data_IF_865577232214
#
_entry.id   IF_865577232214
#
_cell.length_a   1.000
_cell.length_b   1.000
_cell.length_c   1.000
_cell.angle_alpha   90.00
_cell.angle_beta   90.00
_cell.angle_gamma   90.00
#
_symmetry.space_group_name_H-M   'P 1'
#
loop_
_entity.id
_entity.type
_entity.pdbx_description
1 polymer ?
#
# COMPACT_ATOMS: atom_id res chain seq x y z
N UNK A 1 69.24 -11.08 24.10
CA UNK A 1 68.03 -9.55 24.47
C UNK A 1 67.49 -9.60 23.24
N UNK A 2 66.85 -10.62 23.22
CA UNK A 2 65.61 -10.21 21.85
C UNK A 2 63.99 -10.67 21.98
N UNK A 3 63.62 -9.82 22.83
CA UNK A 3 61.88 -9.98 22.72
C UNK A 3 61.16 -8.46 23.18
N UNK A 4 60.84 -8.18 22.19
CA UNK A 4 59.97 -6.76 22.58
C UNK A 4 59.39 -5.96 21.27
N UNK A 5 58.86 -6.60 20.50
CA UNK A 5 58.12 -6.24 19.13
C UNK A 5 56.97 -7.03 18.69
N UNK A 6 56.08 -7.51 19.54
CA UNK A 6 54.67 -8.31 18.92
C UNK A 6 53.32 -7.87 19.73
N UNK A 7 53.04 -7.27 19.27
CA UNK A 7 51.83 -6.93 20.18
C UNK A 7 51.01 -5.49 19.17
N UNK A 8 50.83 -5.30 18.35
CA UNK A 8 49.91 -4.41 17.34
C UNK A 8 48.95 -4.90 16.22
N UNK A 9 48.43 -6.08 16.42
CA UNK A 9 47.52 -6.53 15.62
C UNK A 9 46.40 -7.20 16.17
N UNK A 10 45.30 -6.66 16.38
CA UNK A 10 44.55 -7.66 17.14
C UNK A 10 43.27 -7.18 17.47
N UNK A 11 43.20 -5.71 16.93
CA UNK A 11 41.70 -4.66 17.33
C UNK A 11 41.19 -3.65 16.10
N UNK A 12 40.22 -5.06 15.71
CA UNK A 12 39.02 -4.64 14.36
C UNK A 12 38.41 -5.37 13.86
N UNK A 13 37.76 -6.36 14.37
CA UNK A 13 36.53 -7.13 13.98
C UNK A 13 35.35 -6.47 15.01
N UNK A 14 35.45 -6.12 15.98
CA UNK A 14 33.95 -5.66 16.89
C UNK A 14 33.71 -4.73 16.31
N UNK A 15 33.96 -3.60 15.94
CA UNK A 15 33.43 -2.26 15.49
C UNK A 15 32.23 -2.28 14.26
N UNK A 16 32.89 -3.35 13.84
CA UNK A 16 32.15 -3.29 12.46
C UNK A 16 30.49 -4.29 12.80
N UNK A 17 30.60 -5.12 13.71
CA UNK A 17 29.32 -5.61 14.03
C UNK A 17 28.32 -4.42 14.90
N UNK A 18 28.81 -3.62 15.68
CA UNK A 18 28.00 -2.86 16.34
C UNK A 18 27.56 -1.66 15.29
N UNK A 19 27.84 -1.11 14.37
CA UNK A 19 27.61 -0.23 13.53
C UNK A 19 26.36 -1.06 12.49
N UNK A 20 26.32 -1.67 12.27
CA UNK A 20 25.86 -2.95 11.64
C UNK A 20 24.41 -2.97 12.30
N UNK A 21 24.66 -3.68 13.91
CA UNK A 21 23.25 -3.59 14.40
C UNK A 21 22.62 -2.42 14.98
N UNK A 22 23.19 -1.27 15.19
CA UNK A 22 22.49 -0.07 15.53
C UNK A 22 21.71 0.66 13.62
N UNK A 23 23.15 0.27 12.80
CA UNK A 23 21.74 0.57 11.46
C UNK A 23 20.45 -0.22 11.53
N UNK A 24 20.99 -1.70 11.63
CA UNK A 24 20.00 -2.74 11.47
C UNK A 24 18.78 -2.11 12.47
N UNK A 25 18.90 -1.81 13.77
CA UNK A 25 17.66 -1.25 14.87
C UNK A 25 17.91 -0.10 14.06
N UNK A 26 18.35 1.14 13.57
CA UNK A 26 17.38 1.99 12.99
C UNK A 26 16.59 2.19 12.25
N UNK A 27 17.16 1.13 10.98
CA UNK A 27 16.40 0.75 10.22
C UNK A 27 14.89 -0.15 10.37
N UNK A 28 15.16 -0.92 11.56
CA UNK A 28 13.67 -1.39 12.11
C UNK A 28 12.52 -0.73 12.78
N UNK A 29 13.33 0.59 13.57
CA UNK A 29 12.66 1.77 14.42
C UNK A 29 12.17 2.88 13.43
N UNK A 30 13.29 3.00 12.64
CA UNK A 30 12.51 3.63 11.23
C UNK A 30 11.46 3.34 10.48
N UNK A 31 10.81 1.57 10.45
CA UNK A 31 10.46 0.83 9.61
C UNK A 31 9.27 1.15 10.41
N UNK A 32 9.02 0.89 11.40
CA UNK A 32 8.02 0.61 12.66
C UNK A 32 7.22 2.06 13.28
N UNK A 33 7.99 3.02 12.69
CA UNK A 33 7.31 4.27 13.08
C UNK A 33 6.66 4.79 11.80
N UNK A 34 7.15 4.28 10.75
CA UNK A 34 6.55 4.93 9.26
C UNK A 34 5.14 3.82 9.38
N UNK A 35 5.01 3.07 10.29
CA UNK A 35 3.64 1.82 10.04
C UNK A 35 2.60 2.55 10.72
N UNK A 36 2.41 3.31 11.88
CA UNK A 36 1.47 4.22 12.33
C UNK A 36 1.59 5.47 11.91
N UNK A 37 2.26 5.95 10.77
CA UNK A 37 1.72 7.02 10.48
C UNK A 37 1.04 7.04 8.94
N UNK A 38 0.32 8.24 9.47
CA UNK A 38 -1.09 8.55 8.18
C UNK A 38 -0.33 8.95 6.66
N UNK A 39 -0.32 8.32 5.61
CA UNK A 39 0.11 8.41 4.48
C UNK A 39 -1.27 8.42 3.42
N UNK A 40 -0.99 9.15 2.31
CA UNK A 40 -1.76 9.26 0.80
C UNK A 40 -1.59 7.90 0.44
N UNK A 41 -2.00 7.91 -0.58
CA UNK A 41 -2.39 7.03 -2.01
C UNK A 41 -2.14 7.79 -3.00
N UNK A 42 -1.01 7.44 -3.64
CA UNK A 42 -0.60 8.10 -4.87
C UNK A 42 -0.75 7.22 -5.88
N UNK A 43 -0.93 7.23 -7.42
CA UNK A 43 -0.73 6.45 -8.20
C UNK A 43 0.18 7.28 -9.46
N UNK A 44 0.95 6.24 -10.31
CA UNK A 44 1.98 6.25 -11.53
C UNK A 44 2.09 5.16 -12.35
N UNK A 45 1.87 5.56 -14.02
CA UNK A 45 2.03 4.20 -15.10
C UNK A 45 2.95 4.19 -14.58
N UNK A 46 3.55 2.39 -14.96
CA UNK A 46 5.03 1.82 -14.98
C UNK A 46 4.88 2.57 -16.42
N UNK A 47 4.39 1.91 -17.60
CA UNK A 47 5.13 2.60 -19.08
C UNK A 47 4.23 3.78 -19.10
N UNK A 48 5.09 5.17 -19.57
CA UNK A 48 4.62 6.31 -20.05
C UNK A 48 3.52 5.79 -21.48
N UNK A 49 2.86 6.35 -21.27
CA UNK A 49 1.99 6.56 -22.40
C UNK A 49 0.48 7.97 -22.75
N UNK A 50 -0.22 7.65 -23.25
CA UNK A 50 -1.01 9.01 -23.55
C UNK A 50 -1.99 9.16 -22.14
N UNK A 51 -1.87 8.76 -20.99
CA UNK A 51 -2.46 8.53 -19.80
C UNK A 51 -1.70 9.12 -18.60
N UNK A 52 -0.03 9.13 -18.53
CA UNK A 52 0.48 9.13 -18.02
C UNK A 52 0.59 10.70 -17.51
N UNK A 53 0.02 11.81 -18.22
CA UNK A 53 0.07 13.24 -18.01
C UNK A 53 -1.35 13.45 -17.05
N UNK A 54 -2.31 12.38 -17.14
CA UNK A 54 -3.69 12.62 -16.33
C UNK A 54 -3.35 12.03 -14.86
N UNK A 55 -2.54 11.07 -15.26
CA UNK A 55 -2.63 10.11 -13.63
C UNK A 55 -1.56 9.86 -12.90
N UNK A 56 -0.12 10.45 -13.52
CA UNK A 56 0.88 10.16 -12.60
C UNK A 56 0.93 11.16 -11.88
N UNK A 57 1.10 10.68 -10.52
CA UNK A 57 1.07 11.36 -8.81
C UNK A 57 -0.89 11.39 -9.06
N UNK A 58 -1.52 11.20 -9.57
CA UNK A 58 -2.69 11.62 -8.89
C UNK A 58 -3.33 10.69 -7.67
N UNK A 59 -4.09 11.32 -6.70
CA UNK A 59 -4.43 10.65 -5.19
C UNK A 59 -5.38 9.80 -5.49
N UNK A 60 -5.45 9.08 -4.65
CA UNK A 60 -6.16 7.80 -4.32
C UNK A 60 -7.58 8.20 -3.39
N UNK A 61 -8.84 8.24 -3.61
CA UNK A 61 -9.50 8.84 -2.46
C UNK A 61 -10.81 7.73 -2.40
N UNK A 62 -11.99 8.00 -1.33
CA UNK A 62 -12.71 7.07 -0.80
C UNK A 62 -14.15 7.24 -1.40
N UNK A 63 -15.28 6.62 -1.85
CA UNK A 63 -16.38 6.77 -2.19
C UNK A 63 -17.01 5.75 -2.26
N UNK A 64 -18.10 5.34 -1.66
CA UNK A 64 -19.57 3.96 -2.42
C UNK A 64 -18.62 2.66 -1.86
N UNK A 65 -17.73 3.28 -0.98
CA UNK A 65 -17.11 1.71 -0.43
C UNK A 65 -16.02 1.23 -1.12
N UNK A 66 -15.69 2.19 -2.12
CA UNK A 66 -14.18 1.52 -3.06
C UNK A 66 -13.21 2.74 -3.02
N UNK A 67 -11.88 2.51 -3.77
CA UNK A 67 -11.20 3.27 -3.93
C UNK A 67 -10.81 3.56 -5.46
N UNK A 68 -11.05 5.43 -5.35
CA UNK A 68 -10.95 5.80 -6.42
C UNK A 68 -9.94 6.59 -7.25
N UNK A 69 -9.58 6.99 -8.12
CA UNK A 69 -8.91 7.78 -9.10
C UNK A 69 -9.13 9.34 -8.90
N UNK A 70 -8.39 10.66 -8.10
CA UNK A 70 -8.45 11.83 -8.28
C UNK A 70 -8.38 12.29 -9.40
N UNK A 71 -8.77 12.56 -10.48
CA UNK A 71 -8.10 13.41 -11.50
C UNK A 71 -9.15 14.67 -11.78
N UNK A 72 -8.52 15.76 -12.71
CA UNK A 72 -9.11 16.61 -12.80
C UNK A 72 -10.45 16.35 -13.48
N UNK A 73 -10.53 15.42 -14.36
CA UNK A 73 -11.52 15.24 -15.04
C UNK A 73 -12.52 13.93 -14.29
N UNK A 74 -12.20 13.77 -13.34
CA UNK A 74 -13.20 12.80 -12.50
C UNK A 74 -14.21 13.81 -11.94
N UNK A 75 -15.62 13.32 -12.12
CA UNK A 75 -16.57 13.72 -11.63
C UNK A 75 -16.89 13.14 -10.22
N UNK A 76 -15.82 13.19 -9.41
CA UNK A 76 -16.57 12.45 -8.08
C UNK A 76 -17.61 13.22 -7.27
N UNK A 77 -17.65 14.47 -7.27
CA UNK A 77 -18.60 15.23 -6.58
C UNK A 77 -17.62 15.95 -5.64
N UNK A 78 -17.95 17.25 -5.78
CA UNK A 78 -16.80 18.40 -4.46
C UNK A 78 -18.16 17.75 -3.32
N UNK A 79 -16.62 17.56 -2.85
CA UNK A 79 -17.30 17.15 -1.28
C UNK A 79 -17.93 15.32 -0.82
N UNK A 80 -17.87 14.92 -2.00
CA UNK A 80 -18.30 13.34 -1.86
C UNK A 80 -16.84 12.58 -1.29
N UNK A 81 -15.84 12.75 -2.08
CA UNK A 81 -14.65 11.48 -1.65
C UNK A 81 -13.72 12.30 -0.64
N UNK A 82 -13.73 11.25 0.30
CA UNK A 82 -12.35 11.08 1.45
C UNK A 82 -11.04 10.94 0.81
N UNK A 83 -10.28 11.42 0.96
CA UNK A 83 -8.81 11.46 0.30
C UNK A 83 -8.25 10.58 1.27
N UNK A 84 -7.85 9.28 0.70
CA UNK A 84 -7.40 8.14 1.24
C UNK A 84 -6.24 8.69 2.48
N UNK A 85 -6.51 8.26 4.02
CA UNK A 85 -5.61 8.70 4.65
C UNK A 85 -5.38 7.39 5.90
N UNK A 86 -4.37 6.42 5.23
CA UNK A 86 -4.24 4.89 5.83
C UNK A 86 -2.89 4.93 6.32
N UNK A 87 -3.18 3.68 7.23
CA UNK A 87 -2.08 3.14 7.58
C UNK A 87 -1.87 1.98 8.39
N UNK A 88 -0.82 1.20 8.38
CA UNK A 88 -0.79 -0.37 8.96
C UNK A 88 -1.06 -0.65 10.10
N UNK A 89 -2.03 -1.52 10.88
CA UNK A 89 -2.43 -2.11 11.70
C UNK A 89 -2.19 -3.53 11.60
N UNK A 90 -1.74 -4.25 12.61
CA UNK A 90 -2.13 -5.83 13.06
C UNK A 90 -2.92 -6.17 12.67
N UNK A 91 -3.58 -7.37 12.02
CA UNK A 91 -5.05 -7.94 12.56
C UNK A 91 -4.90 -9.38 13.19
N UNK A 92 -6.04 -8.76 13.65
CA UNK A 92 -6.41 -10.04 15.61
C UNK A 92 -6.65 -11.57 14.61
N UNK A 93 -7.56 -11.26 13.81
CA UNK A 93 -7.81 -13.12 13.39
C UNK A 93 -7.20 -13.45 12.45
N UNK A 94 -6.01 -12.74 11.86
CA UNK A 94 -5.16 -13.34 10.29
C UNK A 94 -4.17 -13.21 10.28
N UNK A 95 -3.15 -11.90 11.11
CA UNK A 95 -2.05 -11.63 11.07
C UNK A 95 -0.97 -12.63 11.80
N UNK A 96 -1.55 -13.56 12.82
CA UNK A 96 -0.48 -14.40 13.09
C UNK A 96 -0.16 -15.76 11.90
N UNK A 97 -1.15 -15.87 11.39
CA UNK A 97 -0.76 -16.89 9.68
C UNK A 97 0.00 -16.38 9.30
N UNK A 98 0.02 -14.76 8.80
CA UNK A 98 1.00 -14.51 7.88
C UNK A 98 2.26 -14.46 8.72
N UNK A 99 2.38 -13.99 9.66
CA UNK A 99 3.77 -14.08 10.22
C UNK A 99 4.52 -15.29 10.14
N UNK A 100 3.47 -17.00 10.38
CA UNK A 100 4.44 -17.39 10.11
C UNK A 100 4.19 -18.28 9.03
N UNK A 101 3.89 -17.59 7.54
CA UNK A 101 4.13 -17.30 6.34
C UNK A 101 5.29 -17.07 5.62
N UNK A 102 5.89 -16.05 6.47
CA UNK A 102 7.44 -15.29 6.77
C UNK A 102 6.82 -13.62 6.15
N UNK A 103 5.30 -13.35 6.09
CA UNK A 103 5.13 -12.31 6.05
C UNK A 103 5.23 -11.04 7.55
N UNK A 104 6.29 -10.61 7.82
CA UNK A 104 7.18 -9.94 9.53
C UNK A 104 6.01 -9.57 10.48
N UNK A 105 4.85 -8.84 9.73
CA UNK A 105 4.49 -8.17 10.49
C UNK A 105 2.82 -8.62 10.58
N UNK A 106 2.37 -9.47 9.35
CA UNK A 106 1.12 -9.72 9.29
C UNK A 106 0.08 -8.80 9.51
N UNK A 107 0.18 -7.47 8.78
CA UNK A 107 -0.44 -6.33 9.26
C UNK A 107 -1.75 -5.84 8.14
N UNK A 108 -2.85 -5.54 8.21
CA UNK A 108 -3.58 -4.76 7.17
C UNK A 108 -3.49 -3.66 7.24
N UNK A 109 -4.17 -2.90 5.94
CA UNK A 109 -4.47 -1.43 5.70
C UNK A 109 -5.72 -0.88 6.56
N UNK A 110 -5.65 -0.25 7.43
CA UNK A 110 -6.99 0.64 7.68
C UNK A 110 -7.28 2.37 6.93
N UNK A 111 -7.96 2.61 6.61
CA UNK A 111 -8.14 4.06 6.18
C UNK A 111 -9.06 4.98 7.10
N UNK A 112 -9.10 6.46 7.29
CA UNK A 112 -10.05 7.30 7.85
C UNK A 112 -10.75 7.15 7.01
N UNK A 113 -12.14 7.94 7.29
CA UNK A 113 -13.45 7.79 6.52
C UNK A 113 -13.87 9.05 6.65
N UNK A 114 -13.68 9.71 7.38
CA UNK A 114 -14.16 10.91 8.30
C UNK A 114 -13.14 11.88 8.77
N UNK A 115 -12.78 12.83 8.90
CA UNK A 115 -11.60 14.00 10.11
C UNK A 115 -12.40 14.09 11.18
N UNK A 116 -13.45 14.74 11.65
CA UNK A 116 -13.92 14.11 12.83
C UNK A 116 -15.15 13.86 12.96
N UNK A 117 -15.24 13.13 13.73
CA UNK A 117 -14.25 11.96 14.53
C UNK A 117 -13.54 11.32 13.44
N UNK A 118 -12.69 10.44 13.30
CA UNK A 118 -12.18 9.62 12.39
C UNK A 118 -12.56 8.48 12.68
N UNK A 119 -13.21 8.08 12.03
CA UNK A 119 -14.24 6.47 11.58
C UNK A 119 -12.89 5.70 10.95
N UNK A 120 -12.62 5.01 11.22
CA UNK A 120 -11.26 3.67 10.72
C UNK A 120 -12.09 2.50 9.93
N UNK A 121 -11.77 2.21 8.67
CA UNK A 121 -11.99 1.26 8.07
C UNK A 121 -11.45 0.29 7.55
N UNK A 122 -11.30 -0.93 7.48
CA UNK A 122 -10.56 -1.83 7.08
C UNK A 122 -10.05 -1.86 5.66
N UNK A 123 -8.94 -1.41 5.08
CA UNK A 123 -8.65 -1.98 3.37
C UNK A 123 -8.74 -3.44 3.00
N UNK A 124 -9.23 -3.41 1.71
CA UNK A 124 -9.48 -5.04 1.58
C UNK A 124 -9.87 -5.17 0.17
N UNK A 125 -9.34 -6.50 -0.44
CA UNK A 125 -9.82 -6.74 -1.32
C UNK A 125 -11.33 -8.01 -1.87
N UNK A 126 -12.33 -7.72 -2.27
CA UNK A 126 -13.50 -8.15 -2.51
C UNK A 126 -13.18 -9.76 -3.20
N UNK A 127 -13.22 -10.68 -2.43
CA UNK A 127 -13.02 -12.06 -3.05
C UNK A 127 -13.30 -12.44 -3.99
N UNK A 128 -14.56 -11.72 -4.90
CA UNK A 128 -14.93 -12.24 -5.89
C UNK A 128 -14.46 -11.33 -7.47
N UNK A 129 -14.29 -10.32 -7.02
CA UNK A 129 -14.17 -9.19 -7.96
C UNK A 129 -12.84 -8.75 -8.23
N UNK A 130 -12.27 -9.12 -6.75
CA UNK A 130 -10.69 -8.01 -6.50
C UNK A 130 -10.90 -6.08 -6.90
N UNK A 131 -11.93 -5.98 -6.42
CA UNK A 131 -12.08 -4.33 -6.23
C UNK A 131 -11.48 -4.51 -4.82
N UNK A 132 -10.90 -2.99 -4.73
CA UNK A 132 -10.34 -2.38 -3.92
C UNK A 132 -11.20 -1.62 -3.13
N UNK A 133 -11.55 -2.33 -1.66
CA UNK A 133 -12.78 -1.50 -1.50
C UNK A 133 -12.51 -1.45 0.55
N UNK A 134 -12.95 -0.68 1.24
CA UNK A 134 -13.08 -0.38 2.24
C UNK A 134 -14.36 -0.42 3.50
N UNK A 135 -14.06 -1.17 4.52
CA UNK A 135 -15.51 -1.19 4.95
C UNK A 135 -15.46 -1.70 6.56
N UNK A 136 -16.04 -1.53 7.46
CA UNK A 136 -16.00 -2.32 8.74
C UNK A 136 -15.50 -3.53 8.93
N UNK A 137 -14.60 -4.17 10.20
CA UNK A 137 -14.23 -5.22 10.28
C UNK A 137 -15.29 -6.57 9.75
N UNK A 138 -16.69 -6.30 10.23
CA UNK A 138 -17.28 -7.53 10.19
C UNK A 138 -17.70 -7.29 8.44
N UNK A 139 -17.65 -6.41 7.62
CA UNK A 139 -17.49 -6.40 6.23
C UNK A 139 -16.27 -6.84 5.45
N UNK A 140 -15.22 -6.73 6.17
CA UNK A 140 -13.80 -6.70 5.68
C UNK A 140 -13.81 -8.53 5.93
N UNK A 141 -14.31 -9.00 6.96
CA UNK A 141 -13.50 -10.37 7.12
C UNK A 141 -13.65 -11.28 6.95
N UNK A 142 -14.95 -11.53 5.86
CA UNK A 142 -15.10 -12.74 4.85
C UNK A 142 -13.94 -12.31 3.34
N UNK A 143 -13.48 -11.14 3.57
CA UNK A 143 -12.28 -10.70 2.13
C UNK A 143 -11.14 -10.97 2.42
N UNK A 144 -10.70 -10.71 1.51
CA UNK A 144 -8.64 -10.40 1.36
C UNK A 144 -8.27 -8.99 1.93
N UNK A 145 -8.15 -9.49 3.23
CA UNK A 145 -7.57 -8.12 4.01
C UNK A 145 -5.92 -7.92 4.08
N UNK A 146 -5.43 -8.89 3.30
CA UNK A 146 -4.03 -7.96 3.16
C UNK A 146 -3.20 -9.68 3.14
N UNK A 147 -1.93 -10.01 3.52
CA UNK A 147 -1.10 -8.49 4.12
C UNK A 147 -0.79 -7.15 3.38
N UNK A 148 -0.87 -6.21 3.97
CA UNK A 148 -0.63 -5.12 3.04
C UNK A 148 0.82 -5.03 3.68
N UNK A 149 1.40 -4.13 2.73
CA UNK A 149 2.91 -4.21 3.22
C UNK A 149 3.48 -2.59 1.93
N UNK A 150 4.49 -2.13 1.77
CA UNK A 150 5.22 -1.31 0.75
C UNK A 150 6.69 -1.72 0.66
N UNK A 151 7.16 -1.34 -1.01
CA UNK A 151 8.72 -1.81 -1.31
C UNK A 151 9.44 -0.98 0.19
N UNK A 152 10.35 -1.21 0.19
CA UNK A 152 11.64 -0.36 1.28
C UNK A 152 12.15 0.87 0.79
N UNK A 153 12.03 1.04 -0.71
CA UNK A 153 12.83 2.43 -1.04
C UNK A 153 11.79 3.64 -1.65
N UNK A 154 10.86 2.95 -2.96
CA UNK A 154 9.84 4.04 -3.45
C UNK A 154 8.45 3.93 -2.81
N UNK A 155 8.37 2.84 -1.52
CA UNK A 155 7.57 3.00 -0.73
C UNK A 155 6.21 2.79 -1.48
N UNK A 156 6.05 1.60 -2.45
CA UNK A 156 4.96 1.13 -3.77
C UNK A 156 4.49 0.01 -2.66
N UNK A 157 3.05 0.39 -2.73
CA UNK A 157 2.12 -0.51 -1.85
C UNK A 157 2.10 -1.90 -2.68
N UNK A 158 2.34 -3.27 -1.69
CA UNK A 158 2.25 -4.51 -1.75
C UNK A 158 1.17 -5.35 -1.43
N UNK A 159 0.37 -6.12 -1.89
CA UNK A 159 -0.69 -6.89 -1.69
C UNK A 159 -0.30 -8.62 -1.36
N UNK A 160 0.02 -9.23 -0.49
CA UNK A 160 0.30 -10.39 -0.53
C UNK A 160 2.25 -10.54 -0.65
N UNK A 161 2.66 -9.35 -0.74
CA UNK A 161 4.03 -9.36 -1.07
C UNK A 161 4.30 -8.68 -2.57
N UNK A 162 3.43 -8.29 -3.20
CA UNK A 162 3.55 -8.06 -4.60
C UNK A 162 2.76 -7.27 -5.42
N UNK A 163 3.06 -6.37 -6.23
CA UNK A 163 2.63 -5.03 -6.66
C UNK A 163 1.94 -5.91 -7.91
N UNK A 164 0.67 -5.45 -8.43
CA UNK A 164 -0.68 -5.93 -9.32
C UNK A 164 -1.55 -4.97 -9.45
N UNK A 165 -1.57 -3.84 -8.92
CA UNK A 165 -2.71 -2.92 -9.35
C UNK A 165 -3.09 -2.44 -10.36
N UNK A 166 -4.54 -2.12 -10.37
CA UNK A 166 -5.20 -2.11 -11.94
C UNK A 166 -6.01 -1.50 -11.58
N UNK A 167 -6.05 0.05 -12.96
CA UNK A 167 -7.28 0.92 -13.22
C UNK A 167 -8.15 0.69 -13.41
N UNK A 168 -9.70 0.61 -13.20
CA UNK A 168 -10.56 0.11 -13.96
C UNK A 168 -11.57 1.17 -14.14
N UNK A 169 -12.33 1.82 -15.69
CA UNK A 169 -12.83 2.86 -15.48
C UNK A 169 -14.36 2.71 -15.75
N UNK A 170 -14.93 2.73 -14.42
CA UNK A 170 -16.05 2.27 -13.83
C UNK A 170 -16.94 2.60 -15.06
N UNK A 171 -16.92 4.01 -14.86
CA UNK A 171 -17.86 5.31 -15.53
C UNK A 171 -17.44 6.20 -16.73
N UNK A 172 -17.67 6.04 -17.99
CA UNK A 172 -16.88 6.79 -18.82
C UNK A 172 -17.47 8.02 -18.90
N UNK A 173 -18.90 8.80 -18.52
CA UNK A 173 -19.54 9.37 -18.50
C UNK A 173 -19.69 10.68 -17.34
N UNK A 174 -18.99 10.18 -16.28
CA UNK A 174 -17.90 10.34 -14.73
C UNK A 174 -16.54 10.34 -14.61
N UNK A 175 -16.05 9.77 -15.83
CA UNK A 175 -14.58 9.69 -16.38
C UNK A 175 -14.22 9.15 -14.47
N UNK A 176 -15.12 7.74 -14.17
CA UNK A 176 -14.47 7.21 -12.64
C UNK A 176 -13.72 6.51 -12.48
N UNK A 177 -12.85 6.15 -12.10
CA UNK A 177 -11.98 5.29 -12.37
C UNK A 177 -11.42 4.60 -10.88
N UNK A 178 -11.97 3.38 -10.87
CA UNK A 178 -11.87 2.29 -9.29
C UNK A 178 -10.24 1.53 -9.77
N UNK A 179 -10.00 1.46 -8.27
CA UNK A 179 -8.73 0.68 -8.08
C UNK A 179 -8.99 -0.80 -7.98
N UNK A 180 -8.47 -1.46 -8.38
CA UNK A 180 -8.74 -3.21 -8.85
C UNK A 180 -6.90 -3.48 -8.06
N UNK A 181 -6.94 -4.92 -7.95
CA UNK A 181 -5.90 -5.44 -7.67
C UNK A 181 -6.39 -7.21 -8.55
N UNK A 182 -4.80 -7.40 -9.49
CA UNK A 182 -5.36 -8.72 -10.41
C UNK A 182 -4.32 -9.63 -9.50
N UNK A 183 -4.95 -10.37 -7.90
CA UNK A 183 -4.59 -11.24 -7.52
C UNK A 183 -4.10 -12.14 -8.00
N UNK A 184 -4.57 -12.88 -9.26
CA UNK A 184 -4.54 -14.10 -9.70
C UNK A 184 -3.25 -14.06 -11.02
N UNK A 185 -2.92 -12.70 -11.84
CA UNK A 185 -2.15 -12.42 -12.81
C UNK A 185 -3.03 -12.76 -13.95
N UNK A 186 -4.10 -12.38 -13.83
CA UNK A 186 -5.01 -12.72 -15.20
C UNK A 186 -5.73 -11.76 -15.91
N UNK A 187 -5.23 -10.56 -15.66
CA UNK A 187 -5.35 -9.80 -16.32
C UNK A 187 -7.37 -9.38 -15.80
N UNK A 188 -7.65 -10.10 -14.53
CA UNK A 188 -8.91 -9.85 -14.28
C UNK A 188 -9.85 -10.64 -14.80
N UNK A 189 -9.70 -11.49 -15.38
CA UNK A 189 -10.44 -12.59 -16.35
C UNK A 189 -10.98 -13.54 -15.71
N UNK A 190 -11.07 -13.42 -14.54
CA UNK A 190 -11.48 -14.86 -13.98
C UNK A 190 -12.97 -15.06 -14.35
N UNK A 191 -13.93 -15.42 -13.64
CA UNK A 191 -15.04 -15.77 -13.88
C UNK A 191 -15.54 -14.09 -12.71
N UNK A 192 -16.88 -13.84 -12.87
CA UNK A 192 -17.45 -12.49 -12.25
C UNK A 192 -16.32 -10.91 -12.52
N UNK A 193 -15.34 -11.37 -12.56
CA UNK A 193 -14.32 -10.06 -12.82
C UNK A 193 -14.60 -8.96 -13.80
N UNK A 194 -13.83 -8.35 -13.88
CA UNK A 194 -14.25 -7.32 -14.60
C UNK A 194 -13.28 -7.52 -16.29
N UNK A 195 -12.02 -8.18 -16.30
CA UNK A 195 -11.28 -8.07 -17.55
C UNK A 195 -12.02 -8.64 -18.41
N UNK A 196 -13.41 -9.69 -17.92
CA UNK A 196 -13.97 -10.29 -19.39
C UNK A 196 -14.79 -8.87 -19.96
N UNK A 197 -14.92 -8.10 -19.22
CA UNK A 197 -16.22 -6.64 -20.19
C UNK A 197 -15.15 -5.78 -20.71
N UNK A 198 -15.67 -4.61 -21.65
CA UNK A 198 -15.36 -4.35 -22.25
C UNK A 198 -14.56 -2.59 -21.56
N UNK A 199 -13.97 -2.91 -20.94
CA UNK A 199 -14.13 -1.83 -19.81
C UNK A 199 -12.32 -1.47 -20.37
N UNK A 200 -12.42 -0.21 -19.90
CA UNK A 200 -11.03 0.54 -20.08
C UNK A 200 -9.66 -0.25 -18.46
N UNK A 201 -8.74 -0.50 -18.77
CA UNK A 201 -7.88 -0.81 -17.66
C UNK A 201 -6.73 -0.59 -18.11
N UNK A 202 -6.02 -0.03 -16.96
CA UNK A 202 -4.67 0.54 -16.87
C UNK A 202 -3.65 -0.08 -15.95
N UNK A 203 -2.83 -0.93 -16.03
CA UNK A 203 -1.92 -1.16 -14.79
C UNK A 203 -1.05 0.01 -13.97
N UNK A 204 -1.12 -0.15 -12.91
CA UNK A 204 -0.67 1.11 -12.00
C UNK A 204 0.13 0.78 -10.91
N UNK A 205 1.10 1.58 -10.63
CA UNK A 205 2.20 1.68 -9.33
C UNK A 205 1.19 2.23 -7.98
N UNK A 206 0.79 1.56 -7.33
CA UNK A 206 0.57 2.39 -5.84
C UNK A 206 1.76 2.80 -4.86
N UNK A 207 1.99 4.17 -4.72
CA UNK A 207 2.79 4.80 -3.78
C UNK A 207 2.12 5.26 -2.65
N UNK A 208 2.65 5.35 -1.17
CA UNK A 208 2.45 5.60 -0.48
C UNK A 208 3.09 7.09 -0.52
N UNK A 209 2.50 8.03 0.05
CA UNK A 209 2.82 9.80 0.37
C UNK A 209 2.68 9.77 1.68
N UNK A 210 3.48 10.18 2.12
CA UNK A 210 3.36 10.72 3.73
C UNK A 210 2.90 12.29 3.77
N UNK A 211 1.94 12.42 4.63
CA UNK A 211 1.22 14.21 4.46
C UNK A 211 2.22 14.56 5.49
N UNK A 212 2.16 16.01 4.91
CA UNK A 212 3.32 16.54 5.55
C UNK A 212 2.67 17.39 6.65
N UNK A 213 3.43 17.43 7.52
CA UNK A 213 2.66 17.76 9.30
C UNK A 213 2.40 19.20 9.05
N UNK A 214 1.03 19.52 8.79
CA UNK A 214 0.66 21.07 9.01
C UNK A 214 0.95 21.19 10.81
N UNK A 215 1.99 22.57 10.41
CA UNK A 215 2.69 22.84 11.85
C UNK A 215 1.46 23.64 13.05
#
# INVERSE_FOLDING_TARGET
MVFGILAAVAAVPAIVGTTEAVRQGQRQNAREEHRGRKSNLTITLPVRNSYSERFDGAMIVLKDNKLYIDTEHSRLGANMAHPFSGYYLPIPWIGDKWKKAGFRNGEGMVTTISDDPPFLNWVYLDRNTYEVKYGIRVEAEPHHVGPWDCTPIDRRLTFEGWEGFVIVQEDEDSDLWALYFDRDDDGLRGEGKVGTQDKRMLLVEVSRKEMRRTK
#
